data_IF_292498789438
#
_entry.id   IF_292498789438
#
_cell.length_a   1.000
_cell.length_b   1.000
_cell.length_c   1.000
_cell.angle_alpha   90.00
_cell.angle_beta   90.00
_cell.angle_gamma   90.00
#
_symmetry.space_group_name_H-M   'P 1'
#
loop_
_entity.id
_entity.type
_entity.pdbx_description
1 polymer ?
#
# COMPACT_ATOMS: atom_id res chain seq x y z
N UNK A 1 -10.68 5.86 15.25
CA UNK A 1 -10.83 4.12 14.52
C UNK A 1 -9.35 4.06 13.64
N UNK A 2 -8.31 3.34 14.71
CA UNK A 2 -7.27 2.56 14.15
C UNK A 2 -7.99 1.26 12.57
N UNK A 3 -8.79 0.86 13.09
CA UNK A 3 -8.95 -0.52 12.12
C UNK A 3 -9.92 -0.06 10.97
N UNK A 4 -9.36 -0.75 10.11
CA UNK A 4 -10.33 -0.77 8.41
C UNK A 4 -10.82 -1.70 8.22
N UNK A 5 -11.23 -2.64 7.50
CA UNK A 5 -11.98 -4.09 6.65
C UNK A 5 -11.78 -3.69 5.20
N UNK A 6 -11.34 -2.99 4.77
CA UNK A 6 -10.97 -2.63 3.59
C UNK A 6 -9.75 -1.91 3.10
N UNK A 7 -9.05 -3.09 2.27
CA UNK A 7 -7.51 -2.55 1.58
C UNK A 7 -7.48 -1.34 1.04
N UNK A 8 -7.54 -0.94 0.16
CA UNK A 8 -7.94 0.79 -0.15
C UNK A 8 -7.63 1.65 0.69
N UNK A 9 -8.49 1.60 1.75
CA UNK A 9 -8.73 2.28 2.84
C UNK A 9 -7.16 2.17 3.69
N UNK A 10 -6.75 1.19 3.86
CA UNK A 10 -5.00 1.06 4.67
C UNK A 10 -4.01 1.29 3.91
N UNK A 11 -4.09 0.97 2.53
CA UNK A 11 -3.33 1.44 1.46
C UNK A 11 -3.09 2.78 1.39
N UNK A 12 -4.35 3.23 1.03
CA UNK A 12 -4.01 4.62 1.17
C UNK A 12 -3.86 5.68 2.61
N UNK A 13 -4.23 5.09 3.66
CA UNK A 13 -3.91 5.66 4.38
C UNK A 13 -2.56 5.96 4.57
N UNK A 14 -1.86 4.12 4.33
CA UNK A 14 -0.42 4.23 4.93
C UNK A 14 0.20 5.49 3.77
N UNK A 15 0.27 5.39 2.36
CA UNK A 15 0.59 5.66 1.34
C UNK A 15 0.66 7.55 1.65
N UNK A 16 -0.28 7.97 1.64
CA UNK A 16 -1.20 9.43 1.73
C UNK A 16 -0.74 10.14 3.04
N UNK A 17 -1.22 9.25 4.03
CA UNK A 17 -1.25 9.94 5.32
C UNK A 17 -0.16 9.89 5.90
N UNK A 18 0.58 8.87 6.28
CA UNK A 18 1.94 8.37 6.78
C UNK A 18 3.07 8.69 5.92
N UNK A 19 3.34 8.07 5.09
CA UNK A 19 4.78 8.24 3.97
C UNK A 19 5.03 9.06 3.38
N UNK A 20 4.16 10.12 3.03
CA UNK A 20 3.99 11.17 2.87
C UNK A 20 4.28 12.20 4.18
N UNK A 21 4.41 11.96 5.05
CA UNK A 21 4.47 13.01 6.41
C UNK A 21 5.63 12.20 7.18
N UNK A 22 6.74 11.61 6.42
CA UNK A 22 8.16 10.91 6.74
C UNK A 22 7.79 9.04 7.98
N UNK A 23 6.94 9.31 8.00
CA UNK A 23 6.60 7.64 8.75
C UNK A 23 7.19 6.57 8.22
N UNK A 24 8.43 6.38 8.05
CA UNK A 24 9.06 5.13 7.49
C UNK A 24 9.68 4.20 8.45
N UNK A 25 9.43 3.93 9.62
CA UNK A 25 9.99 3.18 10.11
C UNK A 25 8.78 2.02 10.99
N UNK A 26 8.58 0.86 10.38
CA UNK A 26 7.32 0.30 10.57
C UNK A 26 7.81 -1.60 11.57
N UNK A 27 6.32 -1.92 12.07
CA UNK A 27 6.43 -2.99 12.56
C UNK A 27 4.97 -3.94 12.18
N UNK A 28 5.23 -4.74 11.20
CA UNK A 28 3.45 -5.48 10.97
C UNK A 28 3.68 -6.87 11.77
N UNK A 29 2.70 -6.95 12.56
CA UNK A 29 2.07 -8.37 13.15
C UNK A 29 0.99 -8.77 12.17
N UNK A 30 0.79 -9.71 12.25
CA UNK A 30 -0.14 -11.15 12.03
C UNK A 30 -1.03 -11.40 13.61
N UNK A 31 -2.28 -11.00 13.98
CA UNK A 31 -2.95 -11.59 15.07
C UNK A 31 -3.61 -12.64 14.72
N UNK A 32 -3.54 -13.50 15.80
CA UNK A 32 -4.10 -14.65 16.03
C UNK A 32 -5.64 -14.71 15.48
N UNK A 33 -5.62 -15.58 14.98
CA UNK A 33 -6.87 -15.84 14.66
C UNK A 33 -8.34 -16.16 15.61
N UNK A 34 -9.55 -15.43 15.35
CA UNK A 34 -10.70 -15.76 16.64
C UNK A 34 -10.45 -14.85 17.91
N UNK A 35 -9.11 -14.37 17.75
CA UNK A 35 -8.34 -13.06 18.79
C UNK A 35 -9.60 -11.70 19.20
N UNK A 36 -9.80 -11.56 20.38
CA UNK A 36 -10.59 -10.04 20.57
C UNK A 36 -9.06 -8.58 20.01
N UNK A 37 -9.71 -8.50 18.89
CA UNK A 37 -8.89 -7.66 17.94
C UNK A 37 -9.41 -5.77 18.46
N UNK A 38 -10.05 -5.76 19.24
CA UNK A 38 -10.49 -4.33 19.98
C UNK A 38 -9.99 -4.34 20.95
N UNK A 39 -9.47 -5.50 21.71
CA UNK A 39 -8.82 -5.48 22.85
C UNK A 39 -7.29 -5.38 22.58
N UNK A 40 -6.24 -6.37 21.75
CA UNK A 40 -5.34 -5.79 21.34
C UNK A 40 -5.17 -4.35 20.88
N UNK A 41 -6.17 -4.22 20.05
CA UNK A 41 -5.77 -2.39 19.32
C UNK A 41 -5.67 -1.42 20.18
N UNK A 42 -6.82 -1.82 21.33
CA UNK A 42 -6.52 -0.71 22.92
C UNK A 42 -4.77 -0.62 23.49
N UNK A 43 -4.30 -1.69 24.02
CA UNK A 43 -3.52 -2.58 24.14
C UNK A 43 -2.15 -2.00 23.50
N UNK A 44 -2.05 -2.14 22.22
CA UNK A 44 -0.95 -1.47 21.42
C UNK A 44 -1.03 -0.01 21.14
N UNK A 45 -2.56 0.78 20.89
CA UNK A 45 -2.36 2.05 21.66
C UNK A 45 -1.58 2.56 22.85
N UNK A 46 -2.04 1.75 23.88
CA UNK A 46 -1.33 2.37 25.08
C UNK A 46 -0.27 1.94 25.21
N UNK A 47 0.47 0.71 25.03
CA UNK A 47 1.89 0.33 25.15
C UNK A 47 2.49 1.76 24.22
N UNK A 48 2.28 2.02 22.79
CA UNK A 48 3.13 2.90 22.17
C UNK A 48 3.02 4.36 21.94
N UNK A 49 1.83 4.42 23.13
CA UNK A 49 1.19 5.76 23.29
C UNK A 49 0.85 6.84 21.72
N UNK A 50 -0.20 5.59 21.39
CA UNK A 50 -0.55 6.25 19.77
C UNK A 50 -0.54 7.70 19.73
N UNK A 51 -0.25 8.53 18.91
CA UNK A 51 -0.89 9.63 19.25
C UNK A 51 -2.01 10.10 18.29
N UNK A 52 -2.95 10.62 19.18
CA UNK A 52 -4.39 10.59 18.30
C UNK A 52 -4.26 11.70 17.24
N UNK A 53 -4.49 12.16 18.02
CA UNK A 53 -4.79 14.11 17.27
C UNK A 53 -3.83 14.71 16.06
N UNK A 54 -3.55 15.58 15.58
CA UNK A 54 -2.59 16.20 14.76
C UNK A 54 -1.95 17.14 15.59
N UNK A 55 -2.72 17.82 16.36
CA UNK A 55 -1.65 18.46 17.19
C UNK A 55 -1.05 17.88 17.95
N UNK A 56 -1.23 17.25 18.75
CA UNK A 56 -0.39 16.21 19.52
C UNK A 56 0.78 15.80 18.83
N UNK A 57 0.72 15.08 17.87
CA UNK A 57 1.90 14.79 16.42
C UNK A 57 2.92 15.88 16.58
N UNK A 58 2.11 17.23 15.92
CA UNK A 58 3.24 18.30 16.00
C UNK A 58 3.78 18.57 16.79
N UNK A 59 3.38 18.68 18.23
CA UNK A 59 4.14 18.75 19.07
C UNK A 59 5.06 17.84 19.59
N UNK A 60 4.70 16.61 19.49
CA UNK A 60 5.81 15.35 19.59
C UNK A 60 7.29 15.49 18.54
N UNK A 61 6.56 16.01 17.42
CA UNK A 61 7.88 16.26 16.50
C UNK A 61 8.55 17.11 16.51
N UNK A 62 8.01 18.45 16.80
CA UNK A 62 8.85 19.57 17.81
C UNK A 62 9.52 19.23 18.81
N UNK A 63 9.19 18.55 19.40
CA UNK A 63 10.45 18.30 20.59
C UNK A 63 11.28 17.14 20.24
N UNK A 64 11.16 16.80 19.25
CA UNK A 64 12.55 16.07 18.59
C UNK A 64 12.32 14.37 18.65
N UNK A 65 11.02 13.95 19.41
CA UNK A 65 10.47 12.60 19.58
C UNK A 65 9.50 11.94 18.33
N UNK A 66 9.48 10.79 18.44
CA UNK A 66 8.98 10.31 17.26
C UNK A 66 7.33 10.04 17.41
N UNK A 67 6.69 10.13 16.27
CA UNK A 67 5.19 10.23 16.49
C UNK A 67 5.05 8.96 16.61
N UNK A 68 3.60 7.93 16.92
CA UNK A 68 3.68 6.29 16.62
C UNK A 68 2.35 6.89 16.00
N UNK A 69 1.99 5.82 14.99
CA UNK A 69 0.67 5.36 14.53
C UNK A 69 0.43 3.75 14.36
N UNK A 70 -0.42 3.40 14.38
CA UNK A 70 -1.89 2.31 14.59
C UNK A 70 -2.41 2.28 13.30
N UNK A 71 -2.27 1.32 12.56
CA UNK A 71 -3.23 0.64 11.52
C UNK A 71 -3.73 -0.66 11.93
N UNK A 72 -4.84 -1.05 11.80
CA UNK A 72 -5.27 -2.51 11.62
C UNK A 72 -6.06 -3.01 10.27
N UNK A 73 -5.73 -3.45 9.31
CA UNK A 73 -6.29 -3.99 8.40
C UNK A 73 -6.56 -5.62 8.65
N UNK A 74 -7.82 -5.94 8.60
CA UNK A 74 -7.77 -7.42 9.19
C UNK A 74 -7.50 -7.74 10.34
N UNK A 75 -6.43 -8.69 10.00
CA UNK A 75 -5.79 -9.35 11.23
C UNK A 75 -4.22 -8.72 11.10
N UNK A 76 -3.93 -7.75 10.30
CA UNK A 76 -2.76 -7.19 10.20
C UNK A 76 -2.82 -5.66 11.03
N UNK A 77 -1.69 -5.62 12.36
CA UNK A 77 -1.81 -4.56 13.01
C UNK A 77 -0.13 -3.90 12.59
N UNK A 78 -0.16 -3.01 12.20
CA UNK A 78 0.67 -2.23 11.73
C UNK A 78 1.25 -1.11 12.73
N UNK A 79 2.29 -0.87 13.14
CA UNK A 79 2.72 0.11 13.59
C UNK A 79 3.90 1.16 13.19
N UNK A 80 4.00 2.22 12.72
CA UNK A 80 4.88 3.43 11.98
C UNK A 80 4.89 4.27 12.89
N UNK A 81 6.56 4.73 13.05
CA UNK A 81 6.90 5.56 13.45
C UNK A 81 7.81 6.80 12.27
N UNK A 82 7.59 8.00 12.65
CA UNK A 82 8.57 9.20 11.94
C UNK A 82 9.88 9.30 12.36
N UNK A 83 11.00 9.29 12.14
CA UNK A 83 12.06 9.86 12.56
C UNK A 83 12.34 10.90 13.91
N UNK A 84 12.67 11.04 14.80
CA UNK A 84 13.10 11.28 15.68
C UNK A 84 13.58 10.76 16.86
N UNK A 85 13.54 10.70 18.26
CA UNK A 85 14.45 10.31 19.01
C UNK A 85 14.38 8.57 19.21
N UNK A 86 15.16 7.82 19.10
CA UNK A 86 15.43 6.50 18.80
C UNK A 86 15.05 5.70 20.80
N UNK A 87 14.90 6.81 21.60
CA UNK A 87 14.79 6.56 23.20
C UNK A 87 13.47 5.96 23.41
N UNK A 88 12.37 6.00 22.05
CA UNK A 88 10.88 5.41 22.43
C UNK A 88 10.88 4.33 22.21
N UNK A 89 10.26 3.46 23.28
CA UNK A 89 9.52 2.60 23.58
C UNK A 89 9.90 1.31 22.10
N UNK A 90 9.52 2.05 20.37
CA UNK A 90 9.04 1.24 19.36
C UNK A 90 10.58 1.09 19.18
N UNK A 91 11.20 2.20 18.77
CA UNK A 91 12.94 1.38 18.75
C UNK A 91 13.79 1.01 19.51
N UNK A 92 13.60 0.56 21.17
CA UNK A 92 14.17 0.17 21.58
C UNK A 92 13.51 -1.91 21.75
N UNK A 93 12.06 -1.36 21.54
CA UNK A 93 11.70 -3.54 21.95
C UNK A 93 11.46 -4.13 20.73
N UNK A 94 11.07 -3.23 19.53
CA UNK A 94 10.30 -3.77 18.54
C UNK A 94 12.03 -4.36 17.16
N UNK A 95 11.62 -5.22 16.81
CA UNK A 95 12.67 -5.60 15.58
C UNK A 95 12.10 -4.76 14.19
N UNK A 96 12.34 -3.41 14.44
CA UNK A 96 11.48 -2.13 12.96
C UNK A 96 11.98 -2.53 11.77
N UNK A 97 11.41 -1.70 10.73
CA UNK A 97 11.81 -2.03 9.08
C UNK A 97 11.93 0.00 8.80
N UNK A 98 12.50 -0.56 7.88
CA UNK A 98 12.80 1.00 7.51
C UNK A 98 11.90 0.46 5.95
N UNK A 99 11.28 1.09 5.81
CA UNK A 99 10.04 0.98 4.51
C UNK A 99 10.64 1.63 3.35
N UNK A 100 11.36 2.37 3.03
CA UNK A 100 12.34 2.88 2.27
C UNK A 100 13.84 2.13 1.42
N UNK A 101 13.96 0.87 2.61
CA UNK A 101 14.87 -0.26 2.15
C UNK A 101 14.05 -1.40 2.14
N UNK A 102 13.62 -1.47 2.90
CA UNK A 102 12.18 -3.22 2.80
C UNK A 102 10.76 -2.58 2.90
N UNK A 103 10.48 -2.29 1.97
CA UNK A 103 9.21 -2.29 1.07
C UNK A 103 7.78 -2.87 2.13
N UNK A 104 7.08 -2.36 3.27
CA UNK A 104 5.81 -3.24 3.50
C UNK A 104 5.07 -3.90 2.42
N UNK A 105 5.16 -5.13 2.90
CA UNK A 105 4.32 -6.72 2.14
C UNK A 105 3.23 -6.41 2.17
N UNK A 106 1.70 -6.69 2.19
CA UNK A 106 0.68 -6.59 2.13
C UNK A 106 -0.43 -7.42 1.55
N UNK A 107 -0.93 -8.23 1.32
CA UNK A 107 -1.47 -8.75 0.77
C UNK A 107 -1.15 -9.20 -0.74
N UNK A 108 -1.15 -9.01 -1.73
CA UNK A 108 -0.49 -9.01 -2.88
C UNK A 108 0.21 -7.58 -3.66
N UNK A 109 0.36 -6.50 -2.52
CA UNK A 109 0.75 -5.28 -2.88
C UNK A 109 1.91 -5.16 -2.25
N UNK A 110 2.90 -4.33 -2.44
CA UNK A 110 3.86 -3.56 -2.01
C UNK A 110 4.19 -2.21 -1.74
N UNK A 111 4.19 -1.44 -0.81
CA UNK A 111 3.69 -0.16 -0.29
C UNK A 111 5.29 0.09 0.12
N UNK A 112 6.10 1.24 -0.47
CA UNK A 112 7.53 1.76 -0.13
C UNK A 112 7.76 3.18 -0.66
N UNK A 113 8.91 3.39 -0.52
CA UNK A 113 9.28 4.61 -1.12
C UNK A 113 9.94 5.03 -2.69
N UNK A 114 9.78 5.76 -3.34
CA UNK A 114 10.50 5.85 -4.72
C UNK A 114 10.93 7.25 -4.94
N UNK A 115 12.02 7.57 -5.21
CA UNK A 115 12.34 8.79 -5.35
C UNK A 115 11.44 10.21 -4.69
N UNK A 116 11.61 9.51 -3.28
CA UNK A 116 10.73 10.34 -2.14
C UNK A 116 9.62 10.55 -2.15
N UNK A 117 8.86 9.63 -2.75
CA UNK A 117 7.38 9.91 -2.98
C UNK A 117 7.11 8.94 -2.83
N UNK A 118 5.86 8.33 -1.88
CA UNK A 118 4.90 6.99 -1.79
C UNK A 118 4.64 6.11 -2.53
N UNK A 119 4.63 4.92 -2.72
CA UNK A 119 4.70 4.28 -4.21
C UNK A 119 3.85 3.03 -3.53
N UNK A 120 2.64 2.44 -4.40
CA UNK A 120 1.94 1.55 -4.07
C UNK A 120 2.37 0.79 -5.26
N UNK A 121 2.78 -0.84 -5.31
CA UNK A 121 2.96 -1.57 -6.79
C UNK A 121 2.36 -3.17 -6.43
N UNK A 122 1.96 -3.78 -7.65
CA UNK A 122 2.12 -5.08 -7.31
C UNK A 122 3.06 -5.45 -6.89
N UNK A 123 3.16 -6.78 -5.90
CA UNK A 123 4.37 -7.42 -5.72
C UNK A 123 4.85 -8.09 -6.93
N UNK A 124 6.03 -8.48 -7.05
CA UNK A 124 6.99 -8.61 -8.34
C UNK A 124 6.58 -10.00 -8.68
N UNK A 125 6.11 -11.09 -7.63
CA UNK A 125 5.54 -12.29 -8.19
C UNK A 125 4.54 -12.20 -9.11
N UNK A 126 3.08 -11.49 -8.18
CA UNK A 126 1.93 -11.25 -9.18
C UNK A 126 2.03 -10.23 -10.50
N UNK A 127 3.10 -9.16 -10.29
CA UNK A 127 2.66 -8.72 -11.40
C UNK A 127 3.20 -9.85 -12.55
N UNK A 128 4.29 -10.04 -12.30
CA UNK A 128 4.94 -11.32 -13.27
C UNK A 128 3.35 -12.10 -13.91
N UNK A 129 3.03 -12.80 -12.97
CA UNK A 129 1.83 -13.59 -13.31
C UNK A 129 1.00 -13.25 -13.92
N UNK A 130 0.46 -11.51 -13.73
CA UNK A 130 -0.41 -10.96 -14.28
C UNK A 130 -0.04 -10.66 -15.82
N UNK A 131 1.56 -10.28 -15.83
CA UNK A 131 1.97 -10.10 -17.22
C UNK A 131 1.61 -11.12 -18.39
N UNK A 132 2.37 -12.54 -17.74
CA UNK A 132 1.93 -12.99 -18.58
C UNK A 132 0.97 -13.74 -19.26
N UNK A 133 -0.11 -13.61 -18.36
CA UNK A 133 -1.64 -13.99 -18.66
C UNK A 133 -2.05 -13.20 -19.42
N UNK A 134 -1.59 -11.82 -19.66
CA UNK A 134 -2.05 -10.27 -20.01
C UNK A 134 -1.63 -11.25 -21.75
N UNK A 135 -0.38 -11.20 -21.70
CA UNK A 135 0.58 -11.95 -22.91
C UNK A 135 -0.49 -12.74 -23.64
N UNK A 136 -0.94 -14.25 -22.83
CA UNK A 136 -1.24 -14.99 -23.37
C UNK A 136 -2.83 -15.30 -23.97
N UNK A 137 -3.09 -13.95 -23.57
CA UNK A 137 -5.04 -14.05 -23.73
C UNK A 137 -4.85 -12.53 -24.93
N UNK A 138 -3.41 -11.84 -25.10
CA UNK A 138 -3.48 -10.54 -25.91
C UNK A 138 -3.89 -10.69 -27.43
N UNK A 139 -4.23 -12.24 -27.85
CA UNK A 139 -4.88 -12.00 -29.38
C UNK A 139 -6.01 -12.46 -29.38
N UNK A 140 -6.71 -12.79 -28.20
CA UNK A 140 -8.06 -12.73 -28.37
C UNK A 140 -9.19 -11.76 -28.39
N UNK A 141 -10.31 -11.51 -28.27
CA UNK A 141 -11.27 -10.41 -28.68
C UNK A 141 -10.70 -9.00 -27.61
N UNK A 142 -11.56 -7.98 -27.87
CA UNK A 142 -10.76 -6.81 -27.75
C UNK A 142 -11.48 -7.17 -26.17
N UNK A 143 -12.70 -7.10 -26.30
CA UNK A 143 -13.60 -6.95 -24.93
C UNK A 143 -13.16 -8.02 -23.75
N UNK A 144 -12.47 -9.20 -24.04
CA UNK A 144 -12.30 -10.24 -23.00
C UNK A 144 -10.51 -9.12 -22.85
N UNK A 145 -9.53 -9.05 -23.67
CA UNK A 145 -8.07 -8.35 -22.84
C UNK A 145 -8.54 -7.37 -21.89
N UNK A 146 -9.45 -6.04 -22.47
CA UNK A 146 -9.94 -4.76 -21.82
C UNK A 146 -9.91 -5.38 -20.57
N UNK A 147 -11.59 -6.22 -20.48
CA UNK A 147 -12.12 -6.26 -19.18
C UNK A 147 -10.96 -7.46 -18.36
N UNK A 148 -10.40 -8.36 -18.79
CA UNK A 148 -8.94 -8.32 -17.86
C UNK A 148 -7.90 -7.79 -17.29
N UNK A 149 -7.59 -6.36 -18.19
CA UNK A 149 -6.79 -5.26 -17.83
C UNK A 149 -7.55 -4.34 -17.37
N UNK A 150 -8.14 -4.41 -17.08
CA UNK A 150 -9.38 -3.63 -16.01
C UNK A 150 -9.67 -3.89 -14.62
N UNK A 151 -9.62 -5.08 -14.81
CA UNK A 151 -9.75 -5.70 -13.48
C UNK A 151 -8.17 -6.06 -12.68
N UNK A 152 -7.06 -5.84 -12.87
CA UNK A 152 -5.71 -6.42 -12.54
C UNK A 152 -5.53 -5.52 -11.40
N UNK A 153 -6.12 -4.52 -10.94
CA UNK A 153 -6.47 -3.61 -9.55
C UNK A 153 -7.15 -2.98 -9.51
N UNK A 154 -8.05 -2.55 -8.69
CA UNK A 154 -9.13 -1.33 -8.70
C UNK A 154 -8.42 0.00 -8.23
N UNK A 155 -6.95 -0.25 -7.67
CA UNK A 155 -6.67 1.26 -6.67
C UNK A 155 -5.70 2.03 -8.28
N UNK A 156 -6.10 3.27 -8.16
CA UNK A 156 -5.54 4.14 -8.67
C UNK A 156 -3.88 4.96 -8.41
N UNK A 157 -3.04 3.73 -7.79
CA UNK A 157 -2.04 4.58 -7.30
C UNK A 157 -1.11 4.52 -8.11
N UNK A 158 -0.57 5.89 -7.92
CA UNK A 158 0.87 6.11 -9.48
C UNK A 158 1.85 5.01 -9.82
N UNK A 159 2.12 4.03 -8.98
CA UNK A 159 3.14 2.92 -8.91
C UNK A 159 1.93 1.86 -9.65
N UNK A 160 0.97 1.27 -9.44
CA UNK A 160 0.09 0.63 -9.97
C UNK A 160 -0.04 1.16 -11.25
N UNK A 161 -0.11 2.33 -11.89
CA UNK A 161 -0.35 2.80 -13.12
C UNK A 161 0.54 2.47 -13.55
N UNK A 162 1.81 3.21 -13.13
CA UNK A 162 3.03 2.63 -14.10
C UNK A 162 2.80 1.33 -14.40
N UNK A 163 3.07 0.42 -13.55
CA UNK A 163 2.66 -1.28 -13.88
C UNK A 163 1.47 -1.56 -15.13
N UNK A 164 0.74 -0.97 -14.66
CA UNK A 164 -0.90 -1.10 -15.78
C UNK A 164 0.00 -0.90 -17.31
N UNK A 165 0.82 0.45 -17.47
CA UNK A 165 1.34 1.03 -18.51
C UNK A 165 2.26 -0.11 -19.45
N UNK A 166 3.22 -0.54 -18.12
CA UNK A 166 4.22 -1.79 -18.82
C UNK A 166 2.95 -2.67 -19.61
N UNK A 167 2.31 -2.96 -18.75
CA UNK A 167 1.50 -4.50 -19.57
C UNK A 167 0.60 -4.33 -20.56
N UNK A 168 0.12 -2.82 -20.75
CA UNK A 168 -0.26 -2.35 -21.98
C UNK A 168 0.21 -2.42 -22.90
N UNK A 169 1.85 -1.54 -23.22
CA UNK A 169 2.75 -1.50 -23.40
C UNK A 169 2.88 -2.98 -24.74
N UNK A 170 3.44 -3.76 -23.49
CA UNK A 170 3.51 -5.47 -23.76
C UNK A 170 2.59 -6.19 -24.70
N UNK A 171 1.18 -5.92 -24.26
CA UNK A 171 0.09 -6.46 -24.60
C UNK A 171 0.05 -5.68 -26.59
N UNK A 172 0.04 -5.01 -26.30
CA UNK A 172 -0.30 -3.84 -27.52
C UNK A 172 0.76 -4.00 -28.84
N UNK A 173 1.54 -4.22 -28.37
CA UNK A 173 3.01 -4.38 -29.16
C UNK A 173 2.74 -5.34 -29.97
N UNK A 174 2.25 -6.76 -28.91
CA UNK A 174 1.61 -8.02 -29.76
C UNK A 174 0.68 -8.06 -30.45
N UNK A 175 -0.72 -6.96 -30.12
CA UNK A 175 -1.94 -6.84 -30.77
C UNK A 175 -1.63 -6.45 -32.68
N UNK A 176 -0.88 -5.22 -32.39
CA UNK A 176 -0.14 -3.83 -32.99
C UNK A 176 0.29 -5.08 -34.18
N UNK A 177 1.12 -6.13 -34.23
CA UNK A 177 1.73 -7.27 -35.05
C UNK A 177 1.02 -7.85 -35.83
N UNK A 178 0.00 -8.32 -34.67
CA UNK A 178 -1.50 -9.14 -35.29
C UNK A 178 -2.42 -8.01 -36.32
N UNK A 179 -2.09 -6.88 -36.42
CA UNK A 179 -3.37 -6.16 -37.11
C UNK A 179 -4.82 -5.81 -35.86
N UNK A 180 -4.78 -6.13 -35.00
CA UNK A 180 -5.87 -6.01 -34.03
C UNK A 180 -5.85 -4.86 -33.43
N UNK A 181 -6.71 -4.39 -32.84
CA UNK A 181 -7.22 -2.83 -31.88
C UNK A 181 -6.63 -3.14 -31.11
N UNK A 182 -5.97 -1.71 -30.31
CA UNK A 182 -5.03 -2.13 -29.19
C UNK A 182 -6.15 -1.98 -27.59
N UNK A 183 -5.85 -2.59 -26.98
CA UNK A 183 -6.75 -1.87 -25.45
C UNK A 183 -6.14 -0.73 -25.08
N UNK A 184 -7.58 0.10 -24.56
CA UNK A 184 -7.73 1.40 -23.79
C UNK A 184 -6.49 1.59 -22.53
N UNK A 185 -6.23 2.52 -22.56
CA UNK A 185 -5.69 2.58 -20.48
C UNK A 185 -7.07 2.88 -20.37
N UNK A 186 -7.68 2.50 -19.22
CA UNK A 186 -9.06 3.06 -18.18
C UNK A 186 -8.49 4.19 -17.59
N UNK A 187 -9.36 5.21 -18.43
CA UNK A 187 -8.76 6.72 -18.70
C UNK A 187 -9.33 6.95 -16.97
N UNK A 188 -8.35 7.55 -16.06
CA UNK A 188 -8.53 8.72 -15.24
C UNK A 188 -9.77 8.91 -14.75
N UNK A 189 -10.99 8.10 -14.63
CA UNK A 189 -11.85 8.50 -13.45
C UNK A 189 -11.52 9.24 -12.36
N UNK A 190 -11.08 10.14 -12.09
CA UNK A 190 -10.90 10.46 -10.84
C UNK A 190 -11.81 10.47 -9.79
N UNK A 191 -11.34 10.00 -8.38
CA UNK A 191 -11.50 9.98 -7.51
C UNK A 191 -12.77 9.60 -7.09
N UNK A 192 -13.27 8.58 -7.85
CA UNK A 192 -14.61 7.51 -6.78
C UNK A 192 -14.27 6.52 -6.15
N UNK A 193 -14.56 7.37 -4.70
CA UNK A 193 -15.26 6.84 -3.83
C UNK A 193 -14.36 5.71 -2.81
N UNK A 194 -13.06 6.25 -1.86
CA UNK A 194 -13.01 5.91 -0.70
C UNK A 194 -13.90 6.17 0.24
N UNK A 195 -15.67 5.35 0.31
CA UNK A 195 -16.73 5.79 0.88
C UNK A 195 -16.66 4.60 1.74
#
# INVERSE_FOLDING_TARGET
MYSTQNLGRFLFRLAVYYLAHGYYFYVLQELPEGGDYEEIDRRIAAKYQVTGSRMARLRVRASGESAIRYLRWRRYALIIACEGDRKHRFFQSEQWRDIRVNPLVVSRYSVGVAGGKPTVRLRAERFEVVAQQMERIALHRLAKVQSYFDRITPFGFKGLEEQKRQIARLVNKRRRQAGLPLIKRSGNSSNERIS
#
